data_IF_023820044756
#
_entry.id   IF_023820044756
#
_cell.length_a   1.000
_cell.length_b   1.000
_cell.length_c   1.000
_cell.angle_alpha   90.00
_cell.angle_beta   90.00
_cell.angle_gamma   90.00
#
_symmetry.space_group_name_H-M   'P 1'
#
loop_
_entity.id
_entity.type
_entity.pdbx_description
1 polymer ?
#
# COMPACT_ATOMS: atom_id res chain seq x y z
N UNK A 1 1.29 -7.20 -21.01
CA UNK A 1 0.09 -6.98 -20.02
C UNK A 1 -0.36 -6.05 -18.90
N UNK A 2 -0.45 -4.80 -18.70
CA UNK A 2 -0.64 -4.08 -17.77
C UNK A 2 -0.83 -4.30 -16.33
N UNK A 3 0.11 -4.03 -15.30
CA UNK A 3 0.58 -4.31 -13.92
C UNK A 3 -0.74 -3.69 -13.38
N UNK A 4 -1.52 -3.97 -12.01
CA UNK A 4 -2.07 -3.44 -11.34
C UNK A 4 -1.45 -2.15 -10.98
N UNK A 5 -1.99 -0.94 -10.14
CA UNK A 5 -1.13 -0.12 -9.63
C UNK A 5 -0.96 0.22 -7.99
N UNK A 6 0.14 0.12 -7.40
CA UNK A 6 -0.13 -0.08 -5.94
C UNK A 6 0.85 1.39 -6.04
N UNK A 7 0.04 2.67 -5.26
CA UNK A 7 0.28 3.64 -5.17
C UNK A 7 0.55 3.69 -3.64
N UNK A 8 1.79 4.77 -3.48
CA UNK A 8 2.29 4.64 -2.51
C UNK A 8 2.30 6.23 -1.99
N UNK A 9 1.52 7.04 -0.80
CA UNK A 9 1.73 8.79 -0.75
C UNK A 9 1.85 9.00 0.80
N UNK A 10 3.19 9.54 0.74
CA UNK A 10 3.62 10.40 1.83
C UNK A 10 4.46 11.01 1.67
N UNK A 11 4.16 12.58 2.22
CA UNK A 11 4.56 13.75 2.45
C UNK A 11 5.99 13.57 2.36
N UNK A 12 7.34 12.65 2.65
CA UNK A 12 7.98 12.56 2.37
C UNK A 12 8.40 11.88 1.35
N UNK A 13 8.79 12.60 0.81
CA UNK A 13 8.85 12.84 -0.96
C UNK A 13 10.19 11.44 -0.91
N UNK A 14 11.43 11.64 -0.53
CA UNK A 14 12.45 10.67 -0.75
C UNK A 14 11.98 9.19 -0.10
N UNK A 15 11.19 9.49 1.08
CA UNK A 15 10.44 8.17 1.07
C UNK A 15 10.03 7.25 0.19
N UNK A 16 8.81 8.13 -0.37
CA UNK A 16 8.07 7.41 -1.28
C UNK A 16 8.67 7.32 -2.53
N UNK A 17 9.32 7.59 -2.81
CA UNK A 17 10.50 7.57 -4.18
C UNK A 17 11.36 6.41 -4.14
N UNK A 18 11.99 6.39 -2.83
CA UNK A 18 13.12 5.24 -2.85
C UNK A 18 12.18 3.61 -2.29
N UNK A 19 10.89 3.47 -2.09
CA UNK A 19 10.42 2.94 -1.88
C UNK A 19 9.50 1.93 -3.53
N UNK A 20 9.18 3.45 -3.74
CA UNK A 20 8.63 3.15 -5.54
C UNK A 20 9.84 2.29 -6.14
N UNK A 21 11.11 3.04 -6.12
CA UNK A 21 12.74 2.69 -7.04
C UNK A 21 13.05 1.41 -6.64
N UNK A 22 12.91 1.28 -5.01
CA UNK A 22 13.28 0.04 -4.71
C UNK A 22 12.60 -1.16 -4.95
N UNK A 23 10.83 -1.09 -4.69
CA UNK A 23 10.32 -2.09 -5.35
C UNK A 23 9.97 -2.29 -6.92
N UNK A 24 10.30 -1.34 -7.57
CA UNK A 24 9.76 -1.60 -8.97
C UNK A 24 11.51 -2.09 -9.55
N UNK A 25 12.16 -2.30 -8.88
CA UNK A 25 13.29 -3.24 -9.58
C UNK A 25 13.27 -4.43 -9.07
N UNK A 26 12.45 -5.16 -7.83
CA UNK A 26 12.28 -6.41 -7.95
C UNK A 26 11.59 -6.99 -8.40
N UNK A 27 11.26 -8.22 -8.95
CA UNK A 27 10.16 -8.93 -9.57
C UNK A 27 9.68 -9.99 -8.91
N UNK A 28 9.08 -9.14 -7.52
CA UNK A 28 8.79 -10.21 -6.47
C UNK A 28 6.93 -10.16 -6.02
N UNK A 29 6.40 -8.91 -6.59
CA UNK A 29 4.98 -8.53 -6.93
C UNK A 29 4.44 -8.58 -7.92
N UNK A 30 2.68 -8.27 -8.26
CA UNK A 30 2.66 -8.35 -9.43
C UNK A 30 2.07 -6.84 -9.62
N UNK A 31 2.72 -5.53 -9.04
CA UNK A 31 2.16 -4.76 -8.81
C UNK A 31 3.41 -3.50 -9.68
N UNK A 32 2.83 -2.33 -10.13
CA UNK A 32 3.83 -1.00 -11.06
C UNK A 32 3.39 -0.11 -8.94
N UNK A 33 4.84 0.18 -8.82
CA UNK A 33 4.66 1.32 -7.73
C UNK A 33 4.73 2.37 -7.92
N UNK A 34 3.91 3.35 -7.56
CA UNK A 34 3.70 4.77 -8.42
C UNK A 34 3.87 5.50 -7.11
N UNK A 35 4.99 6.48 -6.78
CA UNK A 35 5.07 7.21 -5.58
C UNK A 35 4.36 8.72 -5.92
N UNK A 36 4.07 9.41 -4.90
CA UNK A 36 3.15 10.51 -4.78
C UNK A 36 3.58 11.84 -2.88
N UNK A 37 3.83 12.70 -3.35
CA UNK A 37 3.98 13.25 -2.02
C UNK A 37 3.28 14.20 -2.08
N UNK A 38 1.89 14.66 -2.70
CA UNK A 38 1.19 15.50 -2.34
C UNK A 38 -0.19 14.57 -2.83
N UNK A 39 -1.21 14.75 -2.20
CA UNK A 39 -2.36 14.50 -2.04
C UNK A 39 -3.26 14.78 -3.67
N UNK A 40 -3.03 16.38 -3.90
CA UNK A 40 -3.50 16.58 -4.95
C UNK A 40 -2.80 16.27 -6.16
N UNK A 41 -1.93 15.50 -6.48
CA UNK A 41 -0.94 14.96 -7.34
C UNK A 41 -2.08 13.17 -7.45
N UNK A 42 -2.09 12.92 -6.49
CA UNK A 42 -2.64 11.19 -5.99
C UNK A 42 -4.04 11.49 -6.50
N UNK A 43 -5.09 12.94 -6.55
CA UNK A 43 -6.13 12.52 -6.67
C UNK A 43 -6.14 12.92 -8.41
N UNK A 44 -4.92 13.78 -8.84
CA UNK A 44 -5.54 13.64 -10.19
C UNK A 44 -4.82 12.49 -10.67
N UNK A 45 -3.80 12.02 -10.24
CA UNK A 45 -3.58 10.20 -10.74
C UNK A 45 -4.97 9.19 -10.97
N UNK A 46 -5.37 9.59 -9.55
CA UNK A 46 -6.46 8.44 -9.52
C UNK A 46 -8.21 8.64 -10.23
N UNK A 47 -8.05 9.84 -10.69
CA UNK A 47 -9.30 10.22 -11.62
C UNK A 47 -9.02 9.27 -12.90
N UNK A 48 -7.66 9.60 -13.61
CA UNK A 48 -7.28 9.21 -14.90
C UNK A 48 -6.98 7.21 -14.64
N UNK A 49 -6.16 6.55 -13.58
CA UNK A 49 -6.09 5.34 -13.70
C UNK A 49 -6.30 4.81 -12.55
N UNK A 50 -6.87 3.61 -12.50
CA UNK A 50 -7.40 2.70 -11.26
C UNK A 50 -5.98 2.30 -10.45
N UNK A 51 -6.43 2.43 -9.20
CA UNK A 51 -5.29 2.20 -8.39
C UNK A 51 -5.75 0.74 -7.40
N UNK A 52 -4.96 -0.22 -7.63
CA UNK A 52 -5.69 -1.26 -6.52
C UNK A 52 -5.70 -1.36 -5.04
N UNK A 53 -3.99 -0.22 -5.02
CA UNK A 53 -3.70 -0.52 -3.53
C UNK A 53 -3.38 0.84 -3.29
N UNK A 54 -3.58 1.59 -2.20
CA UNK A 54 -3.54 2.65 -2.25
C UNK A 54 -2.70 2.62 -0.57
N UNK A 55 -1.40 2.64 -0.55
CA UNK A 55 -0.86 2.76 1.00
C UNK A 55 -0.64 4.20 1.59
N UNK A 56 -1.50 4.85 2.30
CA UNK A 56 -1.52 6.45 2.62
C UNK A 56 -1.04 6.80 3.74
N UNK A 57 0.33 7.49 4.34
CA UNK A 57 0.54 8.30 5.35
C UNK A 57 -0.59 8.54 5.66
N UNK A 58 -0.56 8.02 7.37
CA UNK A 58 -0.88 8.43 8.53
C UNK A 58 -1.34 10.57 8.34
N UNK A 59 -0.67 11.40 7.72
CA UNK A 59 -0.46 12.69 7.92
C UNK A 59 -0.58 13.19 6.81
N UNK A 60 -1.07 12.08 5.57
CA UNK A 60 -1.71 12.37 4.27
C UNK A 60 -3.07 12.34 4.38
N UNK A 61 -3.87 11.56 4.73
CA UNK A 61 -5.27 10.87 5.19
C UNK A 61 -5.83 12.20 5.14
N UNK A 62 -7.33 12.05 4.54
CA UNK A 62 -8.04 13.18 4.59
C UNK A 62 -9.13 12.95 3.69
N UNK A 63 -10.31 13.71 3.97
CA UNK A 63 -11.62 12.97 3.38
C UNK A 63 -11.49 12.77 2.09
N UNK A 64 -10.64 13.64 1.22
CA UNK A 64 -10.59 13.78 -0.39
C UNK A 64 -9.96 12.31 -0.69
N UNK A 65 -8.81 11.95 0.23
CA UNK A 65 -8.57 10.68 0.23
C UNK A 65 -9.40 9.66 0.10
N UNK A 66 -10.20 9.33 1.15
CA UNK A 66 -11.24 8.62 1.66
C UNK A 66 -12.46 8.37 0.29
N UNK A 67 -12.67 9.23 -0.07
CA UNK A 67 -13.27 9.48 -1.16
C UNK A 67 -13.16 8.84 -2.82
N UNK A 68 -11.49 8.49 -2.82
CA UNK A 68 -11.36 8.10 -3.94
C UNK A 68 -11.55 6.52 -3.93
N UNK A 69 -11.82 6.44 -5.48
CA UNK A 69 -11.79 4.79 -5.54
C UNK A 69 -10.99 4.28 -6.09
N UNK A 70 -10.37 3.38 -4.93
CA UNK A 70 -9.35 2.59 -5.16
C UNK A 70 -9.68 1.33 -4.46
N UNK A 71 -9.49 0.10 -4.78
CA UNK A 71 -9.63 -1.16 -4.30
C UNK A 71 -9.10 -1.26 -3.31
N UNK A 72 -8.10 -1.17 -2.58
CA UNK A 72 -8.14 -1.26 -1.17
C UNK A 72 -7.00 -0.22 -0.52
N UNK A 73 -7.54 0.12 0.82
CA UNK A 73 -6.54 1.32 1.29
C UNK A 73 -6.53 1.12 2.57
N UNK A 74 -4.46 1.40 2.80
CA UNK A 74 -4.02 0.92 4.09
C UNK A 74 -2.91 2.07 4.44
N UNK A 75 -2.81 2.32 5.67
CA UNK A 75 -2.60 3.67 6.29
C UNK A 75 -1.13 3.31 6.48
N UNK A 76 -0.08 3.99 5.87
CA UNK A 76 0.91 3.93 6.44
C UNK A 76 1.58 4.97 7.58
N UNK A 77 1.80 4.08 8.89
CA UNK A 77 1.50 4.54 10.08
C UNK A 77 3.14 4.67 10.55
N UNK A 78 3.20 6.18 11.02
CA UNK A 78 4.70 6.89 11.99
C UNK A 78 4.57 5.64 13.58
N UNK A 79 3.79 5.26 13.57
CA UNK A 79 3.34 4.98 15.45
C UNK A 79 2.77 5.21 16.09
N UNK A 80 1.90 6.63 15.96
CA UNK A 80 1.20 7.71 16.09
C UNK A 80 0.05 6.86 16.78
N UNK A 81 -0.84 6.15 17.29
CA UNK A 81 -2.42 6.29 17.08
C UNK A 81 -2.96 7.09 16.68
N UNK A 82 -4.25 7.01 15.76
CA UNK A 82 -5.07 7.77 15.36
C UNK A 82 -6.89 7.14 15.21
N UNK A 83 -7.44 7.90 16.76
CA UNK A 83 -8.59 6.67 16.56
C UNK A 83 -9.59 6.84 15.15
N UNK A 84 -9.08 8.37 14.47
CA UNK A 84 -10.03 8.10 13.36
C UNK A 84 -9.60 7.69 12.84
N UNK A 85 -8.71 7.08 12.22
CA UNK A 85 -8.03 6.06 11.34
C UNK A 85 -7.85 4.21 11.31
N UNK A 86 -8.88 4.13 12.84
CA UNK A 86 -8.84 3.08 13.26
C UNK A 86 -9.45 2.08 12.55
N UNK A 87 -10.36 2.69 11.48
CA UNK A 87 -11.37 1.85 11.04
C UNK A 87 -10.53 0.92 9.42
N UNK A 88 -9.18 1.77 9.62
CA UNK A 88 -8.36 0.93 8.25
C UNK A 88 -7.10 0.38 8.45
N UNK A 89 -6.95 -0.55 7.72
CA UNK A 89 -5.54 -1.46 8.32
C UNK A 89 -4.08 -0.65 8.62
N UNK A 90 -3.27 -0.64 9.06
CA UNK A 90 -2.35 -0.41 9.08
C UNK A 90 -1.14 -0.82 8.80
N UNK A 91 0.31 -0.52 8.51
CA UNK A 91 1.71 -0.76 8.53
C UNK A 91 2.27 0.01 8.93
N UNK A 92 3.63 -0.47 9.74
CA UNK A 92 4.25 0.46 9.99
C UNK A 92 4.99 0.88 9.25
N UNK A 93 5.47 2.25 9.23
CA UNK A 93 6.40 2.63 8.12
C UNK A 93 7.98 2.45 8.24
N UNK A 94 8.30 2.39 9.61
CA UNK A 94 9.75 2.57 9.64
C UNK A 94 10.42 0.81 9.91
N UNK A 95 10.37 0.18 8.77
CA UNK A 95 10.87 -1.01 8.21
C UNK A 95 11.40 -1.07 7.06
N UNK A 96 11.86 -1.64 7.09
CA UNK A 96 12.05 -2.47 4.96
C UNK A 96 11.01 -2.31 3.88
N UNK A 97 11.30 -1.72 2.95
CA UNK A 97 10.35 -1.73 1.94
C UNK A 97 9.74 -3.17 2.15
N UNK A 98 10.54 -4.01 1.51
CA UNK A 98 10.19 -5.47 1.52
C UNK A 98 9.19 -6.14 2.48
N UNK A 99 9.60 -5.32 4.00
CA UNK A 99 8.94 -5.79 5.01
C UNK A 99 7.18 -4.90 4.86
N UNK A 100 7.63 -3.95 4.40
CA UNK A 100 6.21 -2.75 4.24
C UNK A 100 4.70 -3.81 3.00
N UNK A 101 5.82 -4.02 2.31
CA UNK A 101 4.89 -4.32 1.12
C UNK A 101 4.66 -6.01 1.40
N UNK A 102 4.80 -6.86 1.81
CA UNK A 102 4.61 -8.26 2.30
C UNK A 102 3.68 -8.17 3.19
N UNK A 103 3.31 -6.98 4.51
CA UNK A 103 2.44 -7.09 4.98
C UNK A 103 1.00 -6.55 4.73
N UNK A 104 1.71 -5.35 3.45
CA UNK A 104 0.40 -4.99 3.11
C UNK A 104 -0.48 -5.62 2.12
N UNK A 105 0.56 -6.61 1.35
CA UNK A 105 0.16 -8.06 0.57
C UNK A 105 -0.93 -9.37 1.14
N UNK A 106 0.09 -9.59 2.51
CA UNK A 106 -0.59 -10.76 3.37
C UNK A 106 -2.06 -9.95 3.51
N UNK A 107 -1.46 -8.88 4.44
CA UNK A 107 -3.47 -7.75 4.53
C UNK A 107 -4.34 -8.41 3.85
N UNK A 108 -4.12 -8.29 2.53
CA UNK A 108 -5.11 -8.44 1.82
C UNK A 108 -5.41 -9.69 0.98
N UNK A 109 -4.18 -10.74 1.29
CA UNK A 109 -4.65 -12.28 1.16
C UNK A 109 -3.42 -12.71 -0.29
N UNK A 110 -2.88 -11.15 -0.82
CA UNK A 110 -2.48 -11.34 -2.60
C UNK A 110 -1.56 -12.34 -2.02
N UNK A 111 -1.33 -13.77 -3.04
CA UNK A 111 0.02 -14.17 -3.05
C UNK A 111 1.36 -13.56 -3.96
N UNK A 112 2.44 -13.41 -3.25
CA UNK A 112 3.51 -12.64 -3.58
C UNK A 112 4.95 -14.11 -3.79
N UNK A 113 5.51 -13.78 -4.52
CA UNK A 113 7.28 -14.27 -4.49
C UNK A 113 7.40 -14.50 -3.53
N UNK A 114 7.62 -13.10 -2.70
CA UNK A 114 8.14 -12.70 -1.36
C UNK A 114 8.04 -14.26 -0.30
N UNK A 115 6.77 -14.66 -0.24
CA UNK A 115 6.21 -15.73 0.88
C UNK A 115 6.66 -16.63 0.78
N UNK A 116 7.35 -17.19 -1.24
CA UNK A 116 7.45 -18.17 -1.58
C UNK A 116 6.76 -19.14 -1.18
N UNK A 117 5.62 -19.51 -0.39
CA UNK A 117 4.79 -20.26 -0.61
C UNK A 117 3.01 -19.99 -0.34
N UNK A 118 2.15 -21.09 -0.62
CA UNK A 118 0.45 -20.68 -0.48
C UNK A 118 0.43 -20.56 0.58
N UNK A 119 -0.75 -19.59 1.08
CA UNK A 119 -1.01 -20.00 2.56
C UNK A 119 -2.20 -20.43 2.52
N UNK A 120 -2.19 -21.36 3.08
CA UNK A 120 -3.58 -22.09 3.36
C UNK A 120 -4.27 -22.03 3.90
N UNK A 121 -3.87 -21.47 3.86
CA UNK A 121 -4.62 -21.48 4.43
C UNK A 121 -5.65 -21.40 4.84
N UNK A 122 -5.58 -21.59 4.86
CA UNK A 122 -6.38 -21.71 5.39
C UNK A 122 -6.38 -21.72 5.76
N UNK A 123 -6.00 -21.27 5.65
CA UNK A 123 -6.69 -21.94 5.85
C UNK A 123 -7.14 -21.99 6.68
N UNK A 124 -7.44 -21.97 6.74
CA UNK A 124 -7.97 -21.80 7.45
C UNK A 124 -8.28 -21.53 7.58
N UNK A 125 -8.36 -21.59 7.61
CA UNK A 125 -8.87 -22.06 7.83
C UNK A 125 -9.64 -22.07 8.09
N UNK A 126 -9.15 -22.15 8.47
CA UNK A 126 -9.40 -22.42 8.54
C UNK A 126 -10.37 -22.10 9.16
N UNK A 127 -10.09 -22.25 9.70
CA UNK A 127 -10.32 -22.39 9.74
C UNK A 127 -11.09 -21.77 10.14
N UNK A 128 -10.86 -21.88 9.91
CA UNK A 128 -10.98 -21.70 10.08
C UNK A 128 -11.12 -21.62 10.40
#
# INVERSE_FOLDING_TARGET
MKKAIFAVCDPEKEYAHNFMEYLNQKQSHPYEIQAFSSVDVLTEYAQKHHIEILLISDKAMCPRVRELDVGKLMILSEGVHSPQLDQYPSVYKYQSSDNVIREVLNCYGVETELTGERIQRPLKVLGG
#
